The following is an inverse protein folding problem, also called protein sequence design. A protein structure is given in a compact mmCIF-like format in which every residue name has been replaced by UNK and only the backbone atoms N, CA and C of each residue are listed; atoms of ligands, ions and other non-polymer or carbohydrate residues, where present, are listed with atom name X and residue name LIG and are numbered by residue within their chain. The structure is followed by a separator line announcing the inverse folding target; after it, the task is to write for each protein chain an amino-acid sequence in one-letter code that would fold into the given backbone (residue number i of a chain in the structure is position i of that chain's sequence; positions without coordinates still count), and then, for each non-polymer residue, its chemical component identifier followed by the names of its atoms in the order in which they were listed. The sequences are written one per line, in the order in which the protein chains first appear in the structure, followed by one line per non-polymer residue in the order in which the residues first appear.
data_IF_689483692615
#
_entry.id   IF_689483692615
#
_cell.length_a   1.000
_cell.length_b   1.000
_cell.length_c   1.000
_cell.angle_alpha   90.00
_cell.angle_beta   90.00
_cell.angle_gamma   90.00
#
_symmetry.space_group_name_H-M   'P 1'
#
loop_
_entity.id
_entity.type
_entity.pdbx_description
1 polymer ?
#
# COMPACT_ATOMS: atom_id res chain seq x y z
N UNK A 1 -22.63 -12.64 -14.59
CA UNK A 1 -22.30 -11.26 -14.87
C UNK A 1 -20.99 -10.87 -14.28
N UNK A 2 -20.33 -10.97 -15.66
CA UNK A 2 -18.91 -10.56 -15.10
C UNK A 2 -18.87 -8.89 -15.54
N UNK A 3 -18.64 -8.60 -14.04
CA UNK A 3 -18.68 -7.07 -14.38
C UNK A 3 -17.33 -6.83 -14.78
N UNK A 4 -17.39 -6.59 -16.07
CA UNK A 4 -16.03 -5.67 -16.81
C UNK A 4 -16.01 -4.29 -16.40
N UNK A 5 -15.31 -3.99 -15.12
CA UNK A 5 -14.89 -2.78 -14.75
C UNK A 5 -13.37 -2.83 -14.87
N UNK A 6 -13.62 -2.14 -16.31
CA UNK A 6 -12.60 -1.82 -17.50
C UNK A 6 -12.47 -0.82 -16.62
N UNK A 7 -11.21 -0.54 -15.05
CA UNK A 7 -10.78 0.83 -14.42
C UNK A 7 -9.77 1.34 -15.72
N UNK A 8 -9.92 2.60 -16.00
CA UNK A 8 -9.03 3.35 -17.43
C UNK A 8 -7.73 3.18 -16.57
N UNK A 9 -7.28 2.70 -17.13
CA UNK A 9 -5.72 2.27 -16.26
C UNK A 9 -4.88 3.90 -16.18
N UNK A 10 -4.73 3.99 -14.91
CA UNK A 10 -3.97 5.35 -14.29
C UNK A 10 -4.70 6.59 -14.09
N UNK A 11 -5.90 6.38 -13.83
CA UNK A 11 -7.14 7.61 -13.89
C UNK A 11 -6.96 8.16 -12.52
N UNK A 12 -5.44 7.74 -11.77
CA UNK A 12 -5.36 8.33 -10.16
C UNK A 12 -6.74 7.96 -9.46
N UNK A 13 -7.54 6.79 -9.46
CA UNK A 13 -8.47 6.77 -8.38
C UNK A 13 -8.61 5.10 -8.02
N UNK A 14 -9.31 5.60 -6.72
CA UNK A 14 -8.95 4.20 -5.75
C UNK A 14 -10.88 3.80 -5.62
N UNK A 15 -10.34 2.65 -5.40
CA UNK A 15 -12.17 2.06 -4.95
C UNK A 15 -12.25 1.80 -3.34
N UNK A 16 -12.46 2.45 -2.67
CA UNK A 16 -12.59 2.05 -1.04
C UNK A 16 -13.55 1.22 -0.79
N UNK A 17 -13.46 0.20 -0.31
CA UNK A 17 -14.79 -0.41 0.55
C UNK A 17 -15.08 0.17 1.62
N UNK A 18 -16.21 0.84 1.90
CA UNK A 18 -16.76 1.41 3.08
C UNK A 18 -17.33 0.13 4.46
N UNK A 19 -16.63 0.31 5.32
CA UNK A 19 -17.23 -0.94 6.26
C UNK A 19 -17.49 0.03 7.81
N UNK A 20 -18.49 -0.49 8.63
CA UNK A 20 -18.72 0.16 10.20
C UNK A 20 -17.51 -1.00 11.46
N UNK A 21 -17.27 -0.16 11.90
CA UNK A 21 -16.56 -0.58 13.16
C UNK A 21 -16.87 0.15 14.43
N UNK A 22 -17.69 0.04 15.74
CA UNK A 22 -18.11 0.49 16.93
C UNK A 22 -19.00 2.06 16.63
N UNK A 23 -19.25 1.71 15.34
CA UNK A 23 -20.45 2.74 14.94
C UNK A 23 -20.26 3.78 14.21
N UNK A 24 -18.81 4.02 13.71
CA UNK A 24 -17.65 5.02 13.35
C UNK A 24 -17.52 3.93 11.64
N UNK A 25 -17.39 4.62 10.19
CA UNK A 25 -17.43 4.81 9.06
C UNK A 25 -15.64 4.93 8.79
N UNK A 26 -15.22 3.22 8.18
CA UNK A 26 -13.91 3.02 7.67
C UNK A 26 -14.00 2.80 6.44
N UNK A 27 -12.54 2.82 6.00
CA UNK A 27 -12.66 2.20 4.27
C UNK A 27 -10.84 1.27 4.21
N UNK A 28 -11.54 0.58 2.84
CA UNK A 28 -9.96 -0.22 2.80
C UNK A 28 -10.03 -0.02 1.32
N UNK A 29 -8.69 0.09 0.56
CA UNK A 29 -8.72 -0.38 -0.87
C UNK A 29 -9.08 -1.66 -1.57
N UNK A 30 -10.55 -1.53 -2.18
CA UNK A 30 -10.63 -2.84 -2.92
C UNK A 30 -9.60 -4.03 -3.33
N UNK A 31 -8.56 -3.23 -3.66
CA UNK A 31 -7.55 -4.04 -4.35
C UNK A 31 -6.73 -4.84 -3.13
N UNK A 32 -6.66 -4.85 -1.76
CA UNK A 32 -6.45 -5.76 -1.01
C UNK A 32 -7.76 -6.84 -0.48
N UNK A 33 -8.33 -6.81 -1.03
CA UNK A 33 -9.50 -7.72 -0.12
C UNK A 33 -9.68 -8.66 -1.60
N UNK A 34 -9.76 -9.89 -0.89
CA UNK A 34 -9.65 -11.17 -1.42
C UNK A 34 -11.30 -11.32 -1.63
N UNK A 35 -11.98 -11.86 -0.69
CA UNK A 35 -13.63 -12.23 -0.13
C UNK A 35 -13.51 -11.21 0.89
N UNK A 36 -15.16 -11.18 0.94
CA UNK A 36 -16.05 -10.68 1.74
C UNK A 36 -16.78 -11.91 2.07
N UNK A 37 -16.98 -12.17 3.43
CA UNK A 37 -18.08 -13.16 4.17
C UNK A 37 -18.35 -13.09 5.29
N UNK A 38 -19.97 -13.43 5.98
CA UNK A 38 -20.50 -13.55 6.78
C UNK A 38 -19.57 -13.85 7.78
N UNK A 39 -19.99 -13.64 9.28
CA UNK A 39 -19.54 -14.27 10.24
C UNK A 39 -19.16 -15.59 10.61
N UNK A 40 -17.95 -16.18 11.24
CA UNK A 40 -18.49 -17.83 11.42
C UNK A 40 -17.67 -17.95 12.34
N UNK A 41 -17.37 -19.26 13.73
CA UNK A 41 -17.18 -19.49 14.13
C UNK A 41 -15.77 -19.54 14.10
N UNK A 42 -15.02 -19.12 15.26
CA UNK A 42 -14.06 -18.59 15.02
C UNK A 42 -13.04 -19.80 16.38
N UNK A 43 -11.83 -20.44 15.95
CA UNK A 43 -11.24 -20.91 16.83
C UNK A 43 -9.82 -20.47 17.46
N UNK A 44 -9.99 -20.47 18.55
CA UNK A 44 -8.92 -19.55 19.29
C UNK A 44 -7.51 -20.03 19.53
N UNK A 45 -6.67 -19.34 19.42
CA UNK A 45 -5.33 -19.64 19.21
C UNK A 45 -4.43 -19.17 20.87
N UNK A 46 -3.64 -20.32 21.50
CA UNK A 46 -3.31 -20.05 22.80
C UNK A 46 -2.23 -18.71 22.60
N UNK A 47 -1.67 -17.83 23.04
CA UNK A 47 -1.04 -17.38 23.12
C UNK A 47 -0.59 -16.12 22.15
N UNK A 48 -1.88 -16.53 21.44
CA UNK A 48 -2.00 -15.13 20.07
C UNK A 48 -1.93 -13.64 21.22
N UNK A 49 -2.03 -12.86 19.90
CA UNK A 49 -1.99 -11.33 19.94
C UNK A 49 -3.28 -11.13 20.00
N UNK A 50 -3.12 -9.71 21.39
CA UNK A 50 -4.57 -9.65 21.70
C UNK A 50 -5.52 -9.10 20.91
N UNK A 51 -5.57 -8.87 20.15
CA UNK A 51 -6.30 -8.30 18.96
C UNK A 51 -6.67 -9.32 18.28
N UNK A 52 -6.11 -11.05 18.03
CA UNK A 52 -6.44 -11.47 17.21
C UNK A 52 -7.21 -12.57 18.04
N UNK A 53 -8.36 -12.82 17.38
CA UNK A 53 -9.62 -13.69 17.59
C UNK A 53 -9.63 -15.05 17.79
N UNK A 54 -8.71 -15.61 16.48
CA UNK A 54 -8.29 -17.02 16.20
C UNK A 54 -8.23 -17.44 15.11
N UNK A 55 -8.44 -18.47 14.17
CA UNK A 55 -8.04 -18.96 13.21
C UNK A 55 -9.73 -19.42 12.73
N UNK A 56 -10.20 -19.04 11.16
CA UNK A 56 -11.12 -19.88 10.30
C UNK A 56 -10.07 -20.76 9.33
N UNK A 57 -10.95 -21.58 9.08
CA UNK A 57 -10.41 -22.54 8.56
C UNK A 57 -11.83 -22.78 7.10
N UNK A 58 -12.29 -21.90 6.10
CA UNK A 58 -12.95 -22.34 4.91
C UNK A 58 -12.23 -22.79 3.91
N UNK A 59 -12.76 -24.53 3.26
CA UNK A 59 -12.17 -24.81 2.47
C UNK A 59 -10.57 -25.06 2.44
N UNK A 60 -9.95 -25.76 3.46
CA UNK A 60 -8.59 -26.18 3.78
C UNK A 60 -7.95 -24.97 3.78
N UNK A 61 -8.71 -23.98 3.73
CA UNK A 61 -7.02 -22.72 3.92
C UNK A 61 -7.25 -21.74 5.05
N UNK A 62 -6.17 -21.61 6.06
CA UNK A 62 -6.11 -21.50 7.15
C UNK A 62 -5.95 -19.79 7.65
N UNK A 63 -6.98 -19.32 8.23
CA UNK A 63 -6.71 -17.69 7.83
C UNK A 63 -7.31 -17.13 9.46
N UNK A 64 -6.29 -16.17 9.47
CA UNK A 64 -5.88 -15.59 10.85
C UNK A 64 -7.46 -14.39 10.97
N UNK A 65 -8.05 -14.43 12.14
CA UNK A 65 -8.90 -13.58 12.56
C UNK A 65 -8.59 -12.11 13.01
N UNK A 66 -8.20 -11.19 13.04
CA UNK A 66 -7.83 -9.90 13.60
C UNK A 66 -9.57 -9.36 13.68
N UNK A 67 -9.18 -8.93 15.46
CA UNK A 67 -10.72 -7.91 15.89
C UNK A 67 -10.33 -6.45 16.12
N UNK A 68 -10.91 -5.67 14.77
CA UNK A 68 -10.68 -4.52 13.92
C UNK A 68 -11.49 -3.57 14.98
N UNK A 69 -12.42 -4.02 15.88
CA UNK A 69 -12.60 -3.19 17.05
C UNK A 69 -11.59 -3.07 17.99
N UNK A 70 -11.17 -4.33 18.74
CA UNK A 70 -9.35 -3.91 19.35
C UNK A 70 -8.50 -3.08 18.79
N UNK A 71 -8.20 -3.32 17.71
CA UNK A 71 -6.93 -2.64 17.30
C UNK A 71 -7.10 -1.22 17.53
N UNK A 72 -8.58 -0.94 16.72
CA UNK A 72 -8.92 0.61 17.33
C UNK A 72 -9.43 0.95 18.43
N UNK A 73 -9.73 0.28 19.14
CA UNK A 73 -10.12 0.76 20.48
C UNK A 73 -11.11 1.17 20.72
N UNK A 74 -12.27 0.32 19.94
CA UNK A 74 -13.83 0.91 19.77
C UNK A 74 -14.59 -0.27 20.38
N UNK A 75 -15.98 0.19 20.58
CA UNK A 75 -16.37 -0.79 21.23
C UNK A 75 -16.86 -2.15 20.18
N UNK A 76 -17.01 -3.45 20.78
CA UNK A 76 -17.28 -4.49 20.17
C UNK A 76 -18.74 -4.18 19.65
N UNK A 77 -18.84 -5.38 18.32
CA UNK A 77 -20.59 -5.28 17.97
C UNK A 77 -21.17 -5.87 18.75
N UNK A 78 -22.54 -4.98 18.90
CA UNK A 78 -23.30 -5.85 19.83
C UNK A 78 -24.42 -7.06 19.23
N UNK A 79 -24.63 -7.47 17.93
CA UNK A 79 -25.07 -8.97 17.28
C UNK A 79 -23.69 -9.01 16.16
N UNK A 80 -23.15 -10.12 17.10
CA UNK A 80 -22.05 -10.47 16.25
C UNK A 80 -22.38 -11.79 14.96
N UNK A 81 -23.85 -11.89 14.89
CA UNK A 81 -24.46 -12.96 13.63
C UNK A 81 -24.47 -12.23 12.89
N UNK A 82 -24.52 -10.97 12.43
CA UNK A 82 -24.58 -9.96 11.65
C UNK A 82 -23.00 -9.03 10.84
N UNK A 83 -22.20 -9.42 11.97
CA UNK A 83 -20.79 -9.03 11.51
C UNK A 83 -20.09 -9.64 10.56
N UNK A 84 -19.22 -9.21 9.18
CA UNK A 84 -18.69 -10.03 8.40
C UNK A 84 -16.75 -9.91 8.49
N UNK A 85 -16.33 -10.98 7.90
CA UNK A 85 -14.95 -10.83 7.87
C UNK A 85 -14.94 -10.32 6.31
N UNK A 86 -13.54 -9.40 6.20
CA UNK A 86 -13.41 -8.75 5.44
C UNK A 86 -11.79 -9.63 5.38
N UNK A 87 -11.25 -10.90 3.90
CA UNK A 87 -10.26 -11.16 4.25
C UNK A 87 -9.46 -10.67 3.04
N UNK A 88 -8.43 -10.48 3.74
CA UNK A 88 -7.42 -9.74 2.62
C UNK A 88 -6.18 -10.82 2.10
N UNK A 89 -5.34 -10.76 1.66
CA UNK A 89 -3.73 -11.11 1.35
C UNK A 89 -2.88 -10.54 0.96
N UNK A 90 -2.03 -10.15 2.29
CA UNK A 90 -0.74 -9.34 2.19
C UNK A 90 0.43 -10.40 2.13
N UNK A 91 1.35 -10.01 1.36
CA UNK A 91 2.77 -11.17 1.61
C UNK A 91 2.70 -12.67 1.76
N UNK A 92 1.53 -12.99 0.47
CA UNK A 92 0.88 -14.20 1.29
C UNK A 92 0.71 -14.74 2.22
N UNK A 93 0.00 -13.87 3.23
CA UNK A 93 -0.63 -14.44 4.61
C UNK A 93 -2.23 -14.02 3.90
N UNK A 94 -3.04 -15.08 4.43
CA UNK A 94 -4.59 -14.82 4.11
C UNK A 94 -4.65 -14.41 6.25
N UNK A 95 -5.22 -13.15 6.10
CA UNK A 95 -6.05 -12.36 7.09
C UNK A 95 -6.87 -12.08 6.92
N UNK A 96 -8.19 -12.46 7.67
CA UNK A 96 -9.60 -11.27 7.86
C UNK A 96 -9.68 -10.78 9.12
N UNK A 97 -10.64 -9.39 8.90
CA UNK A 97 -10.43 -8.50 9.77
C UNK A 97 -11.98 -8.62 9.73
N UNK A 98 -12.17 -8.73 11.12
CA UNK A 98 -13.75 -8.66 11.73
C UNK A 98 -14.29 -7.26 11.81
N UNK A 99 -15.52 -7.10 11.17
CA UNK A 99 -16.30 -5.64 11.10
C UNK A 99 -18.19 -5.80 11.64
N UNK A 100 -18.56 -5.04 12.17
CA UNK A 100 -20.01 -5.05 12.20
C UNK A 100 -20.25 -4.84 11.12
N UNK A 101 -19.77 -4.33 9.61
CA UNK A 101 -21.12 -4.16 8.58
C UNK A 101 -20.23 -3.44 7.57
N UNK A 102 -20.31 -3.87 6.72
CA UNK A 102 -19.70 -3.69 4.67
C UNK A 102 -21.10 -2.63 4.63
N UNK A 103 -20.75 -1.36 4.41
CA UNK A 103 -21.60 -0.50 3.56
C UNK A 103 -22.06 -0.71 2.12
N UNK A 104 -20.48 -0.11 1.49
CA UNK A 104 -20.30 -0.60 -0.17
C UNK A 104 -19.06 -0.49 -1.01
N UNK A 105 -19.05 0.05 -2.13
CA UNK A 105 -17.68 0.30 -2.98
C UNK A 105 -17.90 1.45 -3.25
N UNK A 106 -16.96 2.84 -3.03
CA UNK A 106 -16.76 3.82 -3.70
C UNK A 106 -15.84 4.04 -4.57
N UNK A 107 -15.88 4.84 -5.19
CA UNK A 107 -14.92 5.31 -6.55
C UNK A 107 -14.42 6.85 -5.85
N UNK A 108 -13.58 6.86 -5.58
CA UNK A 108 -13.04 8.43 -5.33
C UNK A 108 -11.41 8.65 -5.79
N UNK A 109 -11.04 9.96 -5.75
CA UNK A 109 -9.76 10.53 -6.33
C UNK A 109 -9.26 10.45 -5.46
N UNK A 110 -7.89 10.06 -5.78
CA UNK A 110 -6.32 10.59 -4.58
C UNK A 110 -6.17 11.29 -4.50
N UNK A 111 -7.19 12.62 -5.42
CA UNK A 111 -6.94 14.18 -4.66
C UNK A 111 -8.02 14.44 -4.16
N UNK A 112 -8.68 13.44 -3.60
CA UNK A 112 -9.91 14.22 -2.31
C UNK A 112 -9.20 13.37 -1.14
N UNK A 113 -8.70 12.30 -1.12
CA UNK A 113 -8.04 12.20 0.26
C UNK A 113 -7.02 12.73 0.79
N UNK A 114 -7.80 13.28 2.16
CA UNK A 114 -6.70 14.32 2.88
C UNK A 114 -5.61 13.53 3.92
N UNK A 115 -4.73 13.87 4.09
CA UNK A 115 -3.55 12.89 5.11
C UNK A 115 -3.80 13.45 6.34
N UNK A 116 -4.02 13.04 7.28
CA UNK A 116 -4.53 13.21 8.70
C UNK A 116 -3.04 13.77 9.28
N UNK A 117 -3.44 15.51 9.73
CA UNK A 117 -2.48 15.75 10.45
C UNK A 117 -1.77 15.19 11.75
N UNK A 118 -0.60 15.52 11.40
CA UNK A 118 0.18 14.94 12.58
C UNK A 118 -0.29 15.34 14.57
N UNK A 119 -1.19 16.11 14.52
CA UNK A 119 -1.59 16.09 15.45
C UNK A 119 -2.91 15.09 16.27
N UNK A 120 -3.25 14.23 14.82
CA UNK A 120 -4.13 13.82 14.61
C UNK A 120 -3.81 11.91 15.23
N UNK A 121 -3.05 11.97 14.23
CA UNK A 121 -1.65 10.92 14.23
C UNK A 121 -0.35 11.06 15.02
N UNK A 122 -0.69 10.23 16.13
CA UNK A 122 1.07 10.11 16.64
C UNK A 122 1.96 9.91 16.18
N UNK A 123 3.04 10.17 15.58
CA UNK A 123 4.09 9.87 14.46
C UNK A 123 4.38 8.36 14.70
N UNK A 124 4.25 7.64 15.68
CA UNK A 124 4.65 6.19 16.06
C UNK A 124 3.64 5.42 15.92
N UNK A 125 2.11 5.31 15.84
CA UNK A 125 0.82 4.98 15.83
C UNK A 125 -0.56 4.84 14.98
N UNK A 126 -0.12 5.59 13.92
CA UNK A 126 -1.18 6.40 13.11
C UNK A 126 -1.95 4.54 12.41
N UNK A 127 -2.80 4.04 12.42
CA UNK A 127 -3.47 3.19 11.44
C UNK A 127 -4.04 3.81 10.37
N UNK A 128 -4.57 5.19 10.57
CA UNK A 128 -4.74 5.89 9.14
C UNK A 128 -3.77 6.99 8.02
N UNK A 129 -4.21 5.88 7.05
CA UNK A 129 -3.49 6.86 5.56
C UNK A 129 -4.14 7.77 5.11
N UNK A 130 -5.42 7.80 5.70
CA UNK A 130 -6.33 9.42 4.63
C UNK A 130 -7.85 9.60 5.52
N UNK A 131 -8.05 10.51 5.23
CA UNK A 131 -9.72 10.94 5.37
C UNK A 131 -10.19 11.43 4.35
N UNK A 132 -11.31 10.82 3.37
CA UNK A 132 -12.42 11.06 2.72
C UNK A 132 -13.32 11.51 2.95
N UNK A 133 -14.56 12.45 2.29
CA UNK A 133 -15.69 12.86 2.69
C UNK A 133 -16.81 12.01 1.45
N UNK A 134 -17.62 11.11 2.21
CA UNK A 134 -18.53 10.51 0.63
C UNK A 134 -19.86 10.90 1.53
N UNK A 135 -20.42 11.23 0.39
CA UNK A 135 -22.18 11.86 0.68
C UNK A 135 -22.26 12.16 1.91
N UNK A 136 -21.42 13.17 2.28
CA UNK A 136 -21.25 13.95 3.83
C UNK A 136 -20.87 13.29 4.75
N UNK A 137 -20.73 11.99 4.72
CA UNK A 137 -19.91 11.14 5.96
C UNK A 137 -18.23 11.29 5.45
N UNK A 138 -17.62 11.24 6.78
CA UNK A 138 -16.24 11.21 6.65
C UNK A 138 -15.83 9.86 6.91
N UNK A 139 -14.96 9.35 6.12
CA UNK A 139 -14.87 7.82 6.02
C UNK A 139 -12.90 7.53 6.50
N UNK A 140 -12.35 7.32 7.28
CA UNK A 140 -11.05 6.60 7.65
C UNK A 140 -10.47 5.31 7.00
N UNK A 141 -9.37 5.94 6.17
CA UNK A 141 -8.97 4.86 5.21
C UNK A 141 -7.51 4.52 6.11
N UNK A 142 -7.77 3.19 6.74
CA UNK A 142 -6.61 1.93 7.98
C UNK A 142 -5.55 1.84 6.82
N UNK A 143 -4.80 1.56 7.58
CA UNK A 143 -3.37 1.22 7.16
C UNK A 143 -3.71 -0.48 7.30
N UNK A 144 -4.20 -1.50 6.58
CA UNK A 144 -4.26 -3.12 7.05
C UNK A 144 -2.59 -3.47 7.12
N UNK A 145 -1.86 -3.13 6.38
CA UNK A 145 -0.95 -3.95 6.46
C UNK A 145 0.31 -3.04 7.35
N UNK A 146 0.25 -2.05 7.77
CA UNK A 146 0.23 -1.46 8.97
C UNK A 146 -0.16 -2.31 10.37
N UNK A 147 -1.32 -2.82 10.55
CA UNK A 147 -2.17 -3.20 11.44
C UNK A 147 -1.50 -5.02 11.69
N UNK A 148 -1.23 -5.31 10.40
CA UNK A 148 -0.56 -7.05 10.45
C UNK A 148 0.41 -6.84 10.72
N UNK A 149 1.56 -6.11 10.26
CA UNK A 149 2.73 -6.00 10.68
C UNK A 149 3.31 -5.51 12.19
N UNK A 150 2.23 -4.47 12.80
CA UNK A 150 2.12 -4.70 14.08
C UNK A 150 1.51 -6.05 15.50
N UNK A 151 0.94 -6.42 14.78
CA UNK A 151 0.70 -7.83 15.55
C UNK A 151 1.42 -8.94 15.19
N UNK A 152 2.35 -9.31 13.69
CA UNK A 152 2.79 -10.01 13.26
C UNK A 152 4.44 -9.43 13.07
N UNK A 153 5.18 -8.97 13.17
CA UNK A 153 6.55 -8.17 13.21
C UNK A 153 7.36 -9.03 12.28
N UNK A 154 6.94 -10.12 12.30
CA UNK A 154 8.25 -10.90 11.58
C UNK A 154 7.69 -10.63 9.87
N UNK A 155 6.52 -10.50 9.33
CA UNK A 155 6.20 -10.13 8.47
C UNK A 155 6.40 -9.32 7.69
N UNK A 156 7.11 -8.20 8.50
CA UNK A 156 7.39 -6.91 7.55
C UNK A 156 8.88 -7.01 7.00
N UNK A 157 9.32 -5.88 6.13
CA UNK A 157 10.99 -5.62 6.12
C UNK A 157 11.74 -5.69 7.52
N UNK A 158 12.56 -6.88 7.47
CA UNK A 158 13.15 -6.97 8.28
C UNK A 158 14.83 -6.02 8.52
N UNK A 159 15.50 -4.62 9.11
CA UNK A 159 16.06 -3.97 8.86
C UNK A 159 17.81 -5.21 9.09
N UNK A 160 17.79 -6.58 10.03
CA UNK A 160 18.48 -7.18 9.78
C UNK A 160 18.72 -7.61 8.63
N UNK A 161 18.20 -7.78 7.56
CA UNK A 161 18.68 -8.42 6.30
C UNK A 161 19.46 -6.91 5.40
N UNK A 162 18.70 -5.83 5.64
CA UNK A 162 19.78 -4.73 5.12
C UNK A 162 21.32 -4.82 5.55
N UNK A 163 21.86 -5.16 6.75
CA UNK A 163 23.42 -5.32 7.01
C UNK A 163 24.08 -6.19 6.58
N UNK A 164 23.53 -7.19 5.59
CA UNK A 164 24.53 -8.27 5.19
C UNK A 164 24.82 -7.37 3.58
N UNK A 165 24.15 -5.98 3.42
CA UNK A 165 24.82 -5.52 2.17
C UNK A 165 25.63 -4.83 1.89
N UNK A 166 27.01 -5.31 2.56
CA UNK A 166 28.35 -4.69 2.77
C UNK A 166 29.21 -4.68 1.23
N UNK A 167 30.04 -3.90 0.89
CA UNK A 167 30.93 -3.97 0.48
C UNK A 167 30.86 -4.11 -1.41
N UNK A 168 29.22 -3.25 -1.67
CA UNK A 168 29.59 -2.76 -3.34
C UNK A 168 30.62 -1.85 -3.66
N UNK A 169 30.67 -1.76 -4.79
CA UNK A 169 30.95 -0.18 -5.60
C UNK A 169 30.34 0.84 -5.57
N UNK A 170 30.71 1.70 -5.34
CA UNK A 170 29.80 3.08 -5.93
C UNK A 170 29.38 3.49 -7.19
N UNK A 171 28.08 3.34 -7.21
CA UNK A 171 27.58 3.70 -8.65
C UNK A 171 26.67 5.15 -8.59
N UNK A 172 27.20 6.17 -9.91
CA UNK A 172 26.62 7.26 -9.70
C UNK A 172 25.45 7.38 -10.31
N UNK A 173 24.67 6.12 -10.80
CA UNK A 173 23.44 6.45 -11.22
C UNK A 173 22.02 6.71 -9.99
N UNK A 174 21.78 8.04 -10.87
CA UNK A 174 20.65 8.60 -10.27
C UNK A 174 19.10 8.16 -10.16
N UNK A 175 18.99 7.84 -8.94
CA UNK A 175 17.27 6.93 -8.55
C UNK A 175 16.44 7.93 -8.08
N UNK A 176 15.44 7.76 -8.95
CA UNK A 176 14.16 8.65 -8.39
C UNK A 176 13.32 7.55 -7.18
N UNK A 177 13.05 7.78 -6.07
CA UNK A 177 11.81 6.72 -5.24
C UNK A 177 11.02 7.92 -4.94
N UNK A 178 9.26 7.41 -4.95
CA UNK A 178 8.18 7.54 -4.98
C UNK A 178 7.47 6.73 -3.39
N UNK A 179 7.79 7.02 -2.56
CA UNK A 179 6.84 6.68 -1.25
C UNK A 179 6.32 7.56 -0.03
N UNK A 180 5.35 7.25 0.36
CA UNK A 180 4.48 7.71 0.95
C UNK A 180 4.81 7.71 2.72
N UNK A 181 5.55 6.67 2.71
CA UNK A 181 5.28 6.16 4.15
C UNK A 181 7.28 7.05 4.34
N UNK A 182 7.57 7.55 5.83
CA UNK A 182 9.01 7.65 5.77
C UNK A 182 9.30 6.81 6.79
N UNK A 183 9.28 5.67 6.54
CA UNK A 183 9.85 4.23 7.48
C UNK A 183 10.39 3.67 6.01
N UNK A 184 9.59 3.37 5.01
CA UNK A 184 9.80 2.44 3.88
C UNK A 184 11.20 3.45 2.83
N UNK A 185 10.28 4.47 3.02
CA UNK A 185 11.19 5.13 2.46
C UNK A 185 12.46 5.40 3.13
N UNK A 186 12.96 5.38 4.17
CA UNK A 186 14.23 4.91 4.79
C UNK A 186 14.71 3.97 4.34
N UNK A 187 14.12 2.46 4.74
CA UNK A 187 14.81 1.17 4.53
C UNK A 187 15.18 1.18 3.21
N UNK A 188 14.10 2.20 1.87
CA UNK A 188 14.18 1.26 0.76
C UNK A 188 15.91 2.46 0.26
N UNK A 189 16.06 3.95 0.85
CA UNK A 189 17.10 4.38 0.56
C UNK A 189 18.39 3.63 1.74
N UNK A 190 18.51 3.16 2.28
CA UNK A 190 19.43 2.64 3.53
C UNK A 190 19.99 1.41 2.76
N UNK A 191 19.34 0.43 1.90
CA UNK A 191 19.34 -0.37 1.62
C UNK A 191 20.04 -0.12 -0.21
N UNK A 192 19.96 1.00 -0.47
CA UNK A 192 20.40 1.43 -2.17
C UNK A 192 22.00 2.20 -1.70
N UNK A 193 21.64 2.62 -0.55
CA UNK A 193 23.09 4.06 -0.26
C UNK A 193 24.36 1.85 0.10
N UNK A 194 23.67 1.18 0.79
CA UNK A 194 24.79 0.28 1.42
C UNK A 194 25.08 -0.86 -0.26
N UNK A 195 24.54 -0.62 -0.98
CA UNK A 195 24.59 -1.59 -2.39
C UNK A 195 24.99 -0.45 -3.22
N UNK A 196 25.74 0.89 -2.68
CA UNK A 196 26.69 1.65 -3.66
C UNK A 196 25.51 2.60 -3.95
N UNK A 197 24.41 2.89 -4.34
CA UNK A 197 23.66 4.25 -4.55
C UNK A 197 23.34 4.89 -3.87
N UNK A 198 24.05 5.93 -4.04
CA UNK A 198 23.79 7.09 -2.86
C UNK A 198 23.17 8.45 -3.77
N UNK A 199 23.09 8.59 -4.95
CA UNK A 199 22.57 9.72 -5.65
C UNK A 199 21.04 9.11 -5.80
N UNK A 200 20.26 10.01 -4.59
CA UNK A 200 18.49 9.37 -4.53
C UNK A 200 17.83 10.70 -4.44
N UNK A 201 16.77 10.53 -4.83
CA UNK A 201 16.02 11.96 -5.11
C UNK A 201 14.95 11.06 -4.47
N UNK A 202 14.52 11.64 -3.01
CA UNK A 202 13.03 10.86 -2.45
C UNK A 202 11.73 11.71 -2.52
N UNK A 203 10.94 11.34 -2.98
CA UNK A 203 9.65 12.20 -3.28
C UNK A 203 8.25 11.38 -2.50
N UNK A 204 8.09 12.29 -1.50
CA UNK A 204 6.47 11.49 -0.61
C UNK A 204 5.57 11.06 -1.59
N UNK A 205 5.42 11.74 -2.38
CA UNK A 205 4.23 11.16 -3.67
C UNK A 205 4.67 11.12 -5.32
N UNK A 206 3.51 10.47 -5.79
CA UNK A 206 4.01 10.69 -7.29
C UNK A 206 4.03 11.81 -8.12
N UNK A 207 3.19 12.73 -7.43
CA UNK A 207 3.33 14.36 -7.67
C UNK A 207 4.26 14.91 -7.70
N UNK A 208 5.17 14.66 -6.69
CA UNK A 208 6.70 15.45 -6.51
C UNK A 208 7.30 14.75 -7.17
N UNK A 209 7.62 13.18 -7.19
CA UNK A 209 7.96 12.81 -8.29
C UNK A 209 8.09 13.05 -9.64
N UNK A 210 6.34 13.17 -10.11
CA UNK A 210 6.23 14.03 -11.18
C UNK A 210 7.10 15.22 -12.14
N UNK A 211 7.04 16.22 -10.56
CA UNK A 211 7.49 17.54 -10.96
C UNK A 211 8.83 17.74 -10.79
N UNK A 212 9.74 16.63 -10.20
CA UNK A 212 11.17 16.88 -10.65
C UNK A 212 11.21 16.21 -11.51
N UNK A 213 10.75 14.70 -12.18
CA UNK A 213 11.19 14.75 -13.25
C UNK A 213 10.67 15.90 -14.56
N UNK A 214 10.01 16.62 -14.23
CA UNK A 214 9.64 17.08 -15.44
C UNK A 214 10.57 18.51 -15.58
N UNK A 215 11.08 18.74 -13.97
CA UNK A 215 12.03 19.73 -13.81
C UNK A 215 13.52 19.39 -14.42
N UNK A 216 13.93 18.55 -14.15
CA UNK A 216 14.85 18.15 -15.12
C UNK A 216 14.89 17.66 -16.12
N UNK A 217 13.89 17.48 -16.93
CA UNK A 217 13.91 17.71 -18.24
C UNK A 217 13.69 19.15 -19.15
N UNK A 218 13.18 19.61 -18.38
CA UNK A 218 13.28 20.85 -18.46
C UNK A 218 14.29 21.63 -18.61
N UNK A 219 15.79 21.06 -17.91
CA UNK A 219 16.91 22.10 -17.44
C UNK A 219 17.78 22.10 -18.49
N UNK A 220 17.93 23.02 -18.99
CA UNK A 220 18.71 23.31 -20.24
C UNK A 220 20.52 22.65 -19.99
N UNK A 221 20.68 22.75 -18.79
CA UNK A 221 22.33 21.97 -18.28
C UNK A 221 21.99 20.83 -17.83
N UNK A 222 20.62 20.07 -17.66
CA UNK A 222 21.30 19.09 -17.06
C UNK A 222 20.87 17.59 -17.90
N UNK A 223 21.84 17.02 -18.22
CA UNK A 223 22.20 15.84 -19.00
C UNK A 223 21.15 14.81 -18.24
N UNK A 224 19.74 14.37 -18.96
CA UNK A 224 18.75 13.89 -17.72
C UNK A 224 19.04 12.83 -17.64
N UNK A 225 20.07 12.13 -16.53
CA UNK A 225 20.71 10.85 -16.32
C UNK A 225 20.08 10.42 -15.04
N UNK A 226 18.47 10.35 -15.28
CA UNK A 226 17.79 9.14 -14.16
C UNK A 226 17.70 7.58 -14.48
N UNK A 227 18.68 6.94 -14.21
CA UNK A 227 18.92 5.42 -14.24
C UNK A 227 17.67 4.75 -13.84
N UNK A 228 16.78 4.95 -13.00
CA UNK A 228 15.46 4.30 -13.04
C UNK A 228 14.57 5.19 -11.71
N UNK A 229 13.24 4.98 -12.19
CA UNK A 229 12.29 5.35 -10.75
C UNK A 229 11.90 4.13 -10.55
N UNK A 230 11.70 4.17 -8.90
CA UNK A 230 10.81 3.76 -8.03
C UNK A 230 10.08 4.28 -7.47
N UNK A 231 8.67 3.28 -7.68
CA UNK A 231 7.45 3.90 -6.83
C UNK A 231 6.82 2.90 -6.36
N UNK A 232 5.84 3.18 -5.32
CA UNK A 232 4.73 2.49 -4.69
C UNK A 232 3.44 3.11 -5.56
N UNK A 233 2.81 2.15 -5.35
CA UNK A 233 1.16 2.12 -5.94
C UNK A 233 0.24 2.91 -5.30
N UNK A 234 0.26 3.19 -3.88
CA UNK A 234 -0.51 3.63 -2.78
C UNK A 234 0.25 5.01 -1.97
N UNK A 235 -0.19 6.12 -3.15
CA UNK A 235 0.54 7.46 -2.41
C UNK A 235 -0.55 8.31 -2.89
N UNK A 236 -0.68 9.25 -1.81
CA UNK A 236 -1.62 10.58 -2.02
C UNK A 236 -1.16 11.08 -3.29
N UNK A 237 -2.13 11.86 -3.63
CA UNK A 237 -2.23 13.18 -5.25
C UNK A 237 -1.93 12.20 -5.90
N UNK A 238 -0.95 11.43 -6.37
CA UNK A 238 -0.62 10.38 -7.71
C UNK A 238 0.06 9.05 -7.35
N UNK A 239 -0.93 8.29 -7.70
CA UNK A 239 -0.25 6.90 -7.57
C UNK A 239 0.38 6.46 -8.46
N UNK A 240 1.15 5.01 -8.37
CA UNK A 240 2.39 4.59 -9.00
C UNK A 240 1.87 4.35 -10.36
N UNK A 241 1.10 3.95 -10.81
CA UNK A 241 0.03 3.89 -12.16
C UNK A 241 -0.03 4.57 -12.55
N UNK A 242 -0.66 6.12 -11.99
CA UNK A 242 -0.38 7.11 -13.12
C UNK A 242 0.61 7.77 -13.20
N UNK A 243 1.85 7.39 -12.36
CA UNK A 243 3.37 8.12 -12.35
C UNK A 243 3.95 7.39 -13.93
N UNK A 244 3.55 6.15 -13.76
CA UNK A 244 4.29 5.40 -14.80
C UNK A 244 3.99 5.81 -15.86
N UNK A 245 2.15 5.90 -15.89
CA UNK A 245 1.62 5.97 -17.34
C UNK A 245 2.16 7.45 -17.95
N UNK A 246 2.65 8.71 -17.17
CA UNK A 246 2.85 9.99 -17.06
C UNK A 246 4.49 10.01 -17.89
N UNK A 247 5.36 8.68 -16.81
CA UNK A 247 6.53 9.20 -17.82
C UNK A 247 6.76 8.03 -19.20
N UNK A 248 5.34 6.71 -19.12
CA UNK A 248 6.30 6.09 -20.01
C UNK A 248 5.16 6.90 -21.62
N UNK A 249 4.49 7.96 -21.10
CA UNK A 249 3.55 8.52 -22.73
C UNK A 249 4.61 9.75 -22.57
N UNK A 250 5.42 10.56 -22.11
CA UNK A 250 6.25 11.39 -22.25
C UNK A 250 7.29 11.18 -23.17
N UNK A 251 7.75 11.95 -24.54
CA UNK A 251 8.88 11.47 -25.05
C UNK A 251 10.19 11.54 -24.54
N UNK A 252 10.30 12.14 -23.54
CA UNK A 252 11.75 12.74 -23.63
C UNK A 252 11.39 11.36 -22.00
N UNK A 253 10.83 11.18 -21.49
CA UNK A 253 10.98 10.24 -19.75
C UNK A 253 10.42 9.04 -20.40
N UNK A 254 10.19 8.42 -21.24
CA UNK A 254 9.53 6.96 -21.74
C UNK A 254 10.83 6.35 -21.68
N UNK A 255 11.82 6.34 -21.73
CA UNK A 255 12.69 5.32 -21.71
C UNK A 255 13.69 4.71 -20.36
N UNK A 256 13.09 5.96 -19.29
CA UNK A 256 13.44 5.54 -17.92
C UNK A 256 12.54 4.59 -17.29
N UNK A 257 13.52 3.39 -17.03
CA UNK A 257 13.33 2.20 -16.53
C UNK A 257 12.22 2.41 -15.42
N UNK A 258 11.01 2.09 -14.98
CA UNK A 258 10.06 2.31 -13.82
C UNK A 258 9.53 0.83 -13.07
N UNK A 259 10.60 0.62 -11.83
CA UNK A 259 10.01 -0.01 -10.93
C UNK A 259 8.83 0.02 -10.11
N UNK A 260 8.09 -1.09 -9.96
CA UNK A 260 6.99 -0.91 -9.42
C UNK A 260 7.38 -1.62 -7.70
N UNK A 261 7.19 -0.87 -6.71
CA UNK A 261 7.54 -1.64 -5.52
C UNK A 261 6.29 -1.56 -4.65
N UNK A 262 5.58 -2.29 -4.67
CA UNK A 262 4.37 -2.40 -3.79
C UNK A 262 3.98 -3.71 -2.82
N UNK A 263 3.49 -3.73 -1.76
CA UNK A 263 2.59 -4.74 -1.20
C UNK A 263 1.47 -5.01 -1.88
N UNK A 264 0.54 -4.11 -2.80
CA UNK A 264 -0.46 -4.67 -3.70
C UNK A 264 -0.21 -5.40 -5.17
N UNK A 265 0.58 -5.68 -5.14
CA UNK A 265 0.74 -6.80 -6.35
C UNK A 265 0.26 -7.92 -6.40
N UNK A 266 -0.98 -7.94 -6.72
CA UNK A 266 -1.53 -9.37 -6.91
C UNK A 266 -1.66 -9.08 -9.08
N UNK A 267 -2.29 -10.18 -9.54
CA UNK A 267 -2.24 -10.74 -11.02
C UNK A 267 -3.10 -9.10 -12.02
N UNK A 268 -4.25 -9.18 -11.05
CA UNK A 268 -4.77 -7.74 -11.99
C UNK A 268 -4.14 -6.20 -11.86
N UNK A 269 -3.44 -5.97 -10.32
CA UNK A 269 -2.72 -4.83 -10.36
C UNK A 269 -0.91 -5.30 -11.39
N UNK A 270 -0.56 -6.28 -11.29
CA UNK A 270 0.65 -6.76 -12.53
C UNK A 270 0.70 -6.42 -13.99
N UNK A 271 -0.72 -7.03 -14.40
CA UNK A 271 -1.48 -6.72 -15.67
C UNK A 271 -1.77 -5.59 -15.93
N UNK A 272 -2.02 -4.70 -14.68
CA UNK A 272 -2.38 -3.30 -15.23
C UNK A 272 -1.15 -2.72 -15.36
N UNK A 273 0.19 -2.90 -14.21
CA UNK A 273 1.45 -2.40 -14.36
C UNK A 273 2.25 -2.36 -15.91
N UNK A 274 2.27 -3.80 -16.22
CA UNK A 274 2.65 -4.40 -17.64
C UNK A 274 1.87 -3.31 -18.63
N UNK A 275 0.68 -3.30 -18.50
CA UNK A 275 -0.04 -2.71 -19.90
C UNK A 275 0.59 -1.06 -19.63
N UNK A 276 0.66 -0.38 -18.51
CA UNK A 276 1.19 1.22 -18.38
C UNK A 276 2.68 1.19 -19.15
N UNK A 277 3.26 0.40 -19.12
CA UNK A 277 4.51 0.08 -19.23
C UNK A 277 5.34 0.24 -18.35
N UNK A 278 5.22 -0.51 -16.93
CA UNK A 278 6.17 -0.61 -16.05
C UNK A 278 7.17 -1.52 -16.24
N UNK A 279 8.79 -1.46 -16.21
CA UNK A 279 9.33 -2.69 -16.87
C UNK A 279 9.74 -3.65 -15.55
N UNK A 280 9.46 -3.39 -14.60
CA UNK A 280 9.79 -4.14 -12.86
C UNK A 280 8.64 -4.41 -12.38
N UNK A 281 7.93 -5.08 -11.45
CA UNK A 281 6.64 -5.05 -10.73
C UNK A 281 7.63 -6.38 -9.52
N UNK A 282 8.09 -5.83 -8.42
CA UNK A 282 8.11 -6.23 -6.80
C UNK A 282 7.41 -5.90 -5.98
N UNK A 283 7.06 -7.36 -4.74
CA UNK A 283 6.06 -7.44 -3.78
C UNK A 283 7.19 -6.92 -2.45
N UNK A 284 6.22 -6.06 -1.88
CA UNK A 284 6.96 -5.72 -0.70
C UNK A 284 6.80 -7.36 0.52
N UNK A 285 8.33 -7.72 1.23
CA UNK A 285 9.12 -6.94 1.38
C UNK A 285 10.42 -7.67 0.51
N UNK A 286 10.29 -8.12 -0.50
CA UNK A 286 10.96 -8.79 -1.91
C UNK A 286 12.20 -7.44 -2.19
N UNK A 287 12.89 -6.82 -1.06
CA UNK A 287 13.60 -5.62 -1.90
C UNK A 287 15.08 -6.35 -2.33
N UNK A 288 15.75 -7.77 -2.20
CA UNK A 288 16.74 -8.15 -2.19
C UNK A 288 17.34 -8.33 -4.00
N UNK A 289 15.79 -8.60 -4.56
CA UNK A 289 15.79 -8.78 -5.73
C UNK A 289 16.64 -7.51 -6.58
N UNK A 290 16.29 -6.17 -6.24
CA UNK A 290 16.75 -4.89 -7.19
C UNK A 290 18.56 -4.77 -7.50
N UNK A 291 19.20 -5.96 -6.40
CA UNK A 291 20.68 -5.43 -6.38
C UNK A 291 21.28 -6.41 -7.12
#
# INVERSE_FOLDING_TARGET
METNILMESGTNELEVLEFIVGGNHYGINVAKIKEIVPYSKVTPVPNSHPCVEGVFMPRDLMITIVDLAKVIKCAPSKDITKDMFIITNFNKLNVAFHVASVVGIHRVSWTDIIKPDSTISSADSGIATGVVKINGQLIIILDFERIVSDISPETGLKVSDIEKLEGRTKNEAHIVIAEDSPLLMKLISDSLIKSGYDNLTLCANGQEAWENLVALKDSEDAQMDVACVITDLEMPLMDGHRLTKLIKTDDKLKNIPVVIFSSLINDQMRAKGEALGADVQLSKPEIWIVS
#
